data_IF_693949053513
#
_entry.id   IF_693949053513
#
_cell.length_a   1.000
_cell.length_b   1.000
_cell.length_c   1.000
_cell.angle_alpha   90.00
_cell.angle_beta   90.00
_cell.angle_gamma   90.00
#
_symmetry.space_group_name_H-M   'P 1'
#
loop_
_entity.id
_entity.type
_entity.pdbx_description
1 polymer ?
#
# COMPACT_ATOMS: atom_id res chain seq x y z
N UNK A 1 12.65 -17.12 22.40
CA UNK A 1 11.97 -17.05 20.85
C UNK A 1 10.85 -16.65 21.66
N UNK A 2 9.97 -15.08 21.38
CA UNK A 2 8.78 -14.96 21.30
C UNK A 2 8.31 -15.25 20.70
N UNK A 3 7.21 -16.47 20.75
CA UNK A 3 5.95 -16.63 19.78
C UNK A 3 4.92 -15.20 19.72
N UNK A 4 4.98 -14.48 18.89
CA UNK A 4 3.69 -13.80 18.44
C UNK A 4 3.12 -14.15 17.72
N UNK A 5 1.51 -14.23 17.93
CA UNK A 5 0.42 -14.79 17.36
C UNK A 5 -0.27 -13.69 16.61
N UNK A 6 0.37 -14.02 15.61
CA UNK A 6 0.28 -12.74 13.82
C UNK A 6 -1.14 -12.84 14.25
N UNK A 7 -1.77 -13.94 14.27
CA UNK A 7 -3.63 -13.64 14.13
C UNK A 7 -4.28 -12.09 14.90
N UNK A 8 -3.12 -12.27 15.87
CA UNK A 8 -3.62 -10.69 16.90
C UNK A 8 -3.50 -9.64 16.08
N UNK A 9 -2.55 -9.55 14.61
CA UNK A 9 -2.42 -8.57 14.22
C UNK A 9 -3.40 -7.55 13.63
N UNK A 10 -4.45 -8.54 13.47
CA UNK A 10 -5.91 -8.59 12.77
C UNK A 10 -6.57 -7.38 13.40
N UNK A 11 -7.39 -6.61 12.55
CA UNK A 11 -8.40 -5.50 13.18
C UNK A 11 -9.38 -6.16 13.51
N UNK A 12 -9.72 -6.45 14.90
CA UNK A 12 -10.97 -6.98 14.96
C UNK A 12 -12.35 -6.45 15.45
N UNK A 13 -12.07 -4.92 16.75
CA UNK A 13 -13.00 -4.14 16.95
C UNK A 13 -13.54 -3.10 15.69
N UNK A 14 -14.42 -3.67 16.24
CA UNK A 14 -15.45 -2.08 14.75
C UNK A 14 -14.99 -0.95 15.36
N UNK A 15 -14.93 -0.27 16.41
CA UNK A 15 -14.54 0.45 16.56
C UNK A 15 -12.92 1.26 16.70
N UNK A 16 -12.24 0.29 16.20
CA UNK A 16 -10.77 0.89 16.25
C UNK A 16 -10.68 0.71 14.35
N UNK A 17 -11.36 -0.21 13.87
CA UNK A 17 -11.65 -0.44 11.83
C UNK A 17 -11.89 1.14 11.63
N UNK A 18 -13.41 1.56 12.26
CA UNK A 18 -13.58 2.94 11.87
C UNK A 18 -12.94 4.35 12.42
N UNK A 19 -11.89 3.84 13.11
CA UNK A 19 -10.85 4.79 13.72
C UNK A 19 -10.01 5.40 12.32
N UNK A 20 -9.19 3.87 12.22
CA UNK A 20 -8.67 3.84 10.95
C UNK A 20 -8.77 3.95 9.74
N UNK A 21 -10.49 3.45 9.51
CA UNK A 21 -10.76 4.00 8.33
C UNK A 21 -10.83 5.52 8.21
N UNK A 22 -10.92 6.13 9.00
CA UNK A 22 -11.12 7.78 8.77
C UNK A 22 -9.60 8.60 8.85
N UNK A 23 -8.55 7.92 9.78
CA UNK A 23 -7.17 8.59 8.99
C UNK A 23 -6.95 7.93 7.85
N UNK A 24 -7.06 6.82 7.24
CA UNK A 24 -7.46 5.97 5.57
C UNK A 24 -7.72 7.60 4.69
N UNK A 25 -8.76 7.66 5.16
CA UNK A 25 -9.79 8.44 4.37
C UNK A 25 -9.41 10.04 4.42
N UNK A 26 -8.25 10.47 5.66
CA UNK A 26 -7.78 11.79 5.43
C UNK A 26 -6.31 11.85 4.61
N UNK A 27 -5.62 10.59 4.42
CA UNK A 27 -4.53 10.54 3.64
C UNK A 27 -4.90 9.87 2.13
N UNK A 28 -5.88 9.79 2.07
CA UNK A 28 -6.75 8.97 0.47
C UNK A 28 -7.83 9.47 0.02
N UNK A 29 -8.24 9.93 -1.24
CA UNK A 29 -9.31 9.57 -1.94
C UNK A 29 -9.76 8.35 -2.24
N UNK A 30 -10.76 7.81 -0.87
CA UNK A 30 -11.21 6.17 -1.26
C UNK A 30 -12.04 5.94 -2.39
N UNK A 31 -12.86 6.97 -2.79
CA UNK A 31 -13.85 6.98 -3.94
C UNK A 31 -13.12 6.90 -5.24
N UNK A 32 -11.85 7.40 -5.46
CA UNK A 32 -10.82 7.48 -6.62
C UNK A 32 -10.51 6.23 -6.96
N UNK A 33 -9.79 5.73 -8.02
CA UNK A 33 -8.97 4.76 -8.16
C UNK A 33 -7.98 5.17 -9.64
N UNK A 34 -7.09 4.53 -9.52
CA UNK A 34 -6.01 4.88 -10.46
C UNK A 34 -6.81 5.28 -11.84
N UNK A 35 -6.36 5.38 -13.35
CA UNK A 35 -5.08 6.46 -13.07
C UNK A 35 -5.64 7.94 -12.30
N UNK A 36 -6.79 7.87 -11.74
CA UNK A 36 -7.23 9.39 -11.03
C UNK A 36 -6.42 9.39 -9.59
N UNK A 37 -5.96 10.79 -8.99
CA UNK A 37 -5.89 10.95 -8.05
C UNK A 37 -6.06 10.42 -6.66
N UNK A 38 -5.51 9.88 -6.24
CA UNK A 38 -5.64 8.59 -4.76
C UNK A 38 -5.05 9.25 -3.55
N UNK A 39 -3.94 10.07 -3.53
CA UNK A 39 -3.62 11.03 -2.82
C UNK A 39 -4.52 11.82 -2.41
N UNK A 40 -4.55 12.92 -0.99
CA UNK A 40 -4.78 13.86 -0.32
C UNK A 40 -3.31 14.89 -0.16
N UNK A 41 -3.69 16.18 -0.55
CA UNK A 41 -2.78 16.82 0.32
C UNK A 41 -2.74 16.43 1.84
N UNK A 42 -1.38 16.87 2.19
CA UNK A 42 -0.45 17.09 1.73
C UNK A 42 1.16 16.13 1.16
N UNK A 43 0.50 15.00 0.08
CA UNK A 43 1.37 13.94 -0.45
C UNK A 43 1.59 14.88 -1.64
N UNK A 44 2.11 15.10 -2.35
CA UNK A 44 2.98 14.88 -3.28
C UNK A 44 4.44 15.20 -4.08
N UNK A 45 5.04 14.17 -3.22
CA UNK A 45 6.35 13.34 -4.04
C UNK A 45 6.06 12.29 -4.13
N UNK A 46 6.03 11.14 -5.59
CA UNK A 46 5.58 10.44 -6.03
C UNK A 46 6.66 9.49 -6.25
N UNK A 47 6.92 8.60 -5.92
CA UNK A 47 7.26 7.28 -6.53
C UNK A 47 7.10 5.92 -6.79
N UNK A 48 7.67 5.29 -7.75
CA UNK A 48 6.50 3.88 -8.14
C UNK A 48 7.50 2.86 -8.10
N UNK A 49 6.83 1.13 -8.12
CA UNK A 49 7.31 0.30 -8.01
C UNK A 49 6.69 -0.41 -8.60
N UNK A 50 6.99 -2.02 -8.81
CA UNK A 50 5.91 -2.82 -9.32
C UNK A 50 4.98 -3.36 -8.06
N UNK A 51 3.63 -3.50 -8.16
CA UNK A 51 2.89 -4.15 -7.60
C UNK A 51 3.53 -5.29 -6.41
N UNK A 52 3.55 -6.43 -7.97
CA UNK A 52 3.71 -7.90 -7.13
C UNK A 52 4.98 -8.03 -5.66
N UNK A 53 6.45 -6.91 -6.33
CA UNK A 53 7.47 -7.17 -5.93
C UNK A 53 6.57 -6.40 -4.00
N UNK A 54 6.04 -5.71 -3.80
CA UNK A 54 5.86 -5.15 -2.47
C UNK A 54 4.61 -6.57 -1.62
N UNK A 55 4.52 -7.14 -2.36
CA UNK A 55 4.18 -8.50 -1.77
C UNK A 55 4.91 -9.55 -1.30
N UNK A 56 6.01 -9.16 -1.57
CA UNK A 56 7.37 -9.81 -1.35
C UNK A 56 8.24 -9.75 0.53
N UNK A 57 9.16 -10.67 1.47
CA UNK A 57 9.88 -10.15 2.04
C UNK A 57 10.58 -9.22 2.01
N UNK A 58 11.41 -8.88 0.65
CA UNK A 58 12.33 -7.91 0.59
C UNK A 58 12.36 -6.70 0.66
N UNK A 59 10.55 -6.25 0.73
CA UNK A 59 9.93 -5.22 0.53
C UNK A 59 9.78 -4.48 2.16
N UNK A 60 9.61 -6.11 2.86
CA UNK A 60 9.08 -5.93 4.14
C UNK A 60 10.80 -5.04 4.54
N UNK A 61 11.76 -5.53 4.30
CA UNK A 61 13.13 -4.89 4.68
C UNK A 61 13.24 -3.01 4.29
N UNK A 62 12.66 -3.12 3.36
CA UNK A 62 12.93 -1.56 2.88
C UNK A 62 11.52 -0.75 4.02
N UNK A 63 10.43 -1.22 4.19
CA UNK A 63 9.18 -0.66 5.16
C UNK A 63 10.09 -0.67 6.55
N UNK A 64 10.92 -1.13 6.81
CA UNK A 64 11.50 -1.04 8.04
C UNK A 64 12.46 -0.08 7.97
N UNK A 65 13.28 -0.18 6.97
CA UNK A 65 14.37 0.85 6.66
C UNK A 65 13.86 2.18 6.97
N UNK A 66 12.64 2.62 5.90
CA UNK A 66 11.57 3.90 5.72
C UNK A 66 11.18 3.74 7.06
N UNK A 67 10.46 3.30 7.94
CA UNK A 67 9.73 3.05 9.00
C UNK A 67 11.04 3.56 10.20
N UNK A 68 12.05 2.87 10.57
CA UNK A 68 13.36 3.25 11.66
C UNK A 68 13.95 5.13 11.19
N UNK A 69 13.96 5.26 9.89
CA UNK A 69 14.36 6.78 9.55
C UNK A 69 12.91 7.32 10.12
N UNK A 70 12.02 7.11 9.73
CA UNK A 70 10.61 8.72 10.02
C UNK A 70 9.93 7.46 11.48
N UNK A 71 10.57 7.21 11.93
CA UNK A 71 10.30 6.75 13.54
C UNK A 71 8.72 6.22 13.47
N UNK A 72 8.54 5.37 12.28
CA UNK A 72 6.97 4.67 12.96
C UNK A 72 7.34 3.34 13.77
N UNK A 73 6.16 3.30 14.78
CA UNK A 73 6.08 1.88 15.63
C UNK A 73 5.56 0.63 14.83
N UNK A 74 4.16 1.24 14.06
CA UNK A 74 3.75 0.03 13.57
C UNK A 74 3.44 0.87 11.62
N UNK A 75 2.93 -0.17 10.71
CA UNK A 75 2.59 0.16 9.84
C UNK A 75 1.04 -0.25 9.62
N UNK A 76 0.15 0.58 9.50
CA UNK A 76 -1.15 0.10 8.85
C UNK A 76 -1.17 -0.64 7.55
N UNK A 77 -1.49 -2.13 7.46
CA UNK A 77 -1.31 -2.67 6.11
C UNK A 77 -3.11 -2.88 5.99
N UNK A 78 -3.41 -2.70 4.50
CA UNK A 78 -5.25 -2.76 4.49
C UNK A 78 -5.36 -2.88 3.21
N UNK A 79 -6.75 -3.55 3.12
CA UNK A 79 -7.50 -3.73 1.87
C UNK A 79 -8.08 -3.21 1.66
N UNK A 80 -8.26 -2.31 0.43
CA UNK A 80 -9.64 -1.53 0.44
C UNK A 80 -10.29 -1.86 -0.77
N UNK A 81 -9.88 -3.23 -1.42
CA UNK A 81 -10.83 -4.00 -2.65
C UNK A 81 -10.02 -5.15 -2.89
N UNK A 82 -10.90 -6.49 -2.89
CA UNK A 82 -12.56 -6.58 -2.48
C UNK A 82 -12.78 -5.48 -1.11
N UNK A 83 -13.86 -5.26 -1.24
CA UNK A 83 -14.57 -3.85 0.30
C UNK A 83 -14.11 -4.95 1.29
N UNK A 84 -13.43 -3.82 2.46
CA UNK A 84 -12.93 -4.51 4.12
C UNK A 84 -14.06 -4.77 4.71
N UNK A 85 -15.25 -3.90 4.70
CA UNK A 85 -16.74 -4.46 4.97
C UNK A 85 -18.14 -5.40 4.28
N UNK A 86 -18.39 -4.88 3.49
CA UNK A 86 -19.46 -5.08 2.57
C UNK A 86 -18.90 -6.66 2.35
N UNK A 87 -17.50 -7.16 2.02
CA UNK A 87 -17.35 -8.28 1.28
C UNK A 87 -16.34 -9.15 3.09
N UNK A 88 -15.51 -8.49 2.65
CA UNK A 88 -14.52 -9.42 4.04
C UNK A 88 -15.17 -9.55 5.69
N UNK A 89 -15.49 -8.23 5.92
CA UNK A 89 -16.09 -8.34 7.67
C UNK A 89 -17.24 -8.88 7.10
N UNK A 90 -18.59 -9.00 6.18
CA UNK A 90 -19.53 -10.01 6.48
C UNK A 90 -19.68 -11.05 6.06
N UNK A 91 -18.76 -11.63 5.20
CA UNK A 91 -18.18 -13.19 5.15
C UNK A 91 -17.88 -14.05 6.33
N UNK A 92 -16.01 -13.31 6.68
CA UNK A 92 -15.75 -13.60 7.75
C UNK A 92 -15.45 -13.11 9.28
N UNK A 93 -16.26 -12.20 9.35
CA UNK A 93 -16.81 -11.69 10.94
C UNK A 93 -15.26 -10.82 11.41
N UNK A 94 -14.39 -10.18 10.23
CA UNK A 94 -13.46 -9.38 11.04
C UNK A 94 -12.81 -8.83 9.62
N UNK A 95 -11.96 -7.87 10.10
CA UNK A 95 -11.45 -7.06 9.19
C UNK A 95 -9.82 -7.38 8.09
N UNK A 96 -9.96 -7.56 7.17
CA UNK A 96 -8.33 -7.63 6.26
C UNK A 96 -7.12 -6.35 6.27
N UNK A 97 -7.34 -5.67 7.66
CA UNK A 97 -6.98 -5.29 7.90
C UNK A 97 -6.09 -4.93 9.33
N UNK A 98 -4.40 -5.09 8.71
CA UNK A 98 -3.27 -5.71 10.21
C UNK A 98 -2.69 -4.38 10.91
N UNK A 99 -2.01 -4.24 11.55
CA UNK A 99 -1.09 -3.17 12.25
C UNK A 99 0.34 -4.42 12.73
N UNK A 100 0.60 -4.33 11.68
CA UNK A 100 2.66 -5.18 12.17
C UNK A 100 2.97 -3.96 12.92
N UNK A 101 4.00 -4.41 13.87
CA UNK A 101 4.72 -3.72 14.31
C UNK A 101 6.17 -3.82 13.69
N UNK A 102 6.63 -2.85 13.50
CA UNK A 102 8.10 -2.56 12.35
C UNK A 102 9.10 -3.20 12.96
N UNK A 103 9.01 -4.11 14.32
CA UNK A 103 10.48 -5.24 14.39
C UNK A 103 9.49 -6.71 14.16
N UNK A 104 8.78 -6.74 13.04
CA UNK A 104 8.81 -8.16 12.99
C UNK A 104 9.66 -8.76 11.57
N UNK A 105 9.77 -10.08 11.80
CA UNK A 105 11.01 -10.22 10.31
C UNK A 105 10.13 -10.17 8.97
N UNK A 106 10.83 -10.16 8.19
CA UNK A 106 10.38 -10.45 6.60
C UNK A 106 9.49 -11.57 6.77
N UNK A 107 9.59 -12.69 7.19
CA UNK A 107 8.71 -14.32 7.56
C UNK A 107 8.03 -13.81 8.25
N UNK A 108 7.96 -13.17 9.27
CA UNK A 108 6.73 -12.84 9.79
C UNK A 108 5.80 -11.85 8.97
N UNK A 109 6.41 -10.95 8.58
CA UNK A 109 5.44 -10.40 7.78
C UNK A 109 4.96 -11.09 6.49
N UNK A 110 5.53 -11.78 5.92
CA UNK A 110 5.09 -12.26 4.60
C UNK A 110 3.65 -13.42 4.88
N UNK A 111 4.16 -13.60 6.06
CA UNK A 111 3.36 -14.87 7.12
C UNK A 111 2.16 -14.20 7.29
N UNK A 112 1.98 -13.48 7.74
CA UNK A 112 0.93 -12.29 7.86
C UNK A 112 -0.12 -12.30 6.81
N UNK A 113 0.84 -11.90 5.68
CA UNK A 113 -0.31 -11.56 4.07
C UNK A 113 -0.70 -13.20 3.77
N UNK A 114 -0.10 -13.86 4.02
CA UNK A 114 -0.73 -15.64 4.15
C UNK A 114 -1.56 -15.84 4.73
N UNK A 115 -1.67 -15.23 6.00
CA UNK A 115 -2.85 -15.79 6.72
C UNK A 115 -4.54 -14.88 6.62
N UNK A 116 -4.85 -16.37 5.59
CA UNK A 116 -6.52 -16.13 4.94
C UNK A 116 -7.58 -16.80 6.76
N UNK A 117 -8.66 -16.04 6.20
CA UNK A 117 -9.87 -17.00 6.95
C UNK A 117 -9.37 -18.65 6.87
N UNK A 118 -10.04 -19.52 8.08
CA UNK A 118 -9.52 -20.86 7.57
C UNK A 118 -10.40 -21.49 7.17
N UNK A 119 -11.45 -21.56 6.86
CA UNK A 119 -12.87 -21.82 5.67
C UNK A 119 -12.62 -21.73 4.13
N UNK A 120 -11.94 -20.23 4.04
CA UNK A 120 -11.48 -19.65 2.62
C UNK A 120 -9.58 -18.68 3.01
N UNK A 121 -8.84 -20.13 3.29
CA UNK A 121 -7.19 -19.37 2.74
C UNK A 121 -6.67 -18.40 1.58
N UNK A 122 -7.48 -18.71 0.24
CA UNK A 122 -7.37 -18.09 -0.93
C UNK A 122 -7.90 -16.66 -0.70
N UNK A 123 -8.86 -16.32 0.49
CA UNK A 123 -9.13 -14.68 0.94
C UNK A 123 -7.85 -14.15 1.90
N UNK A 124 -6.69 -14.55 1.89
CA UNK A 124 -5.59 -14.17 2.30
C UNK A 124 -5.24 -12.80 1.79
N UNK A 125 -4.61 -11.56 2.15
CA UNK A 125 -4.42 -10.37 1.16
C UNK A 125 -3.67 -10.97 0.47
N UNK A 126 -2.54 -12.14 0.54
CA UNK A 126 -1.04 -11.52 -0.28
C UNK A 126 -1.74 -12.41 -1.93
N UNK A 127 -3.35 -13.11 -1.26
CA UNK A 127 -3.88 -13.92 -2.60
C UNK A 127 -5.01 -12.93 -3.18
N UNK A 128 -6.06 -12.31 -2.48
CA UNK A 128 -7.06 -12.10 -2.96
C UNK A 128 -7.43 -10.36 -2.51
N UNK A 129 -6.57 -9.55 -3.28
CA UNK A 129 -6.38 -8.44 -2.98
C UNK A 129 -6.32 -7.52 -3.99
N UNK A 130 -7.01 -6.71 -4.56
CA UNK A 130 -6.58 -5.69 -5.70
C UNK A 130 -6.14 -4.37 -5.20
N UNK A 131 -6.35 -3.75 -4.24
CA UNK A 131 -6.06 -2.67 -4.14
C UNK A 131 -5.83 -2.66 -2.43
N UNK A 132 -4.54 -2.27 -1.92
CA UNK A 132 -3.82 -2.84 -0.80
C UNK A 132 -3.19 -1.14 -0.69
N UNK A 133 -2.95 -0.33 0.58
CA UNK A 133 -2.35 0.53 1.61
C UNK A 133 -1.82 -0.44 2.09
N UNK A 134 -0.09 1.04 2.62
CA UNK A 134 0.28 0.58 3.26
C UNK A 134 0.81 2.44 4.28
N UNK A 135 0.05 2.20 5.64
CA UNK A 135 0.04 3.80 5.95
C UNK A 135 0.65 3.29 7.42
N UNK A 136 1.99 4.04 7.40
CA UNK A 136 2.97 4.35 8.87
C UNK A 136 2.22 4.84 9.39
N UNK A 137 2.24 4.75 10.96
CA UNK A 137 1.75 5.60 12.46
C UNK A 137 2.40 6.71 12.19
N UNK A 138 2.74 7.35 11.64
CA UNK A 138 3.50 9.03 11.71
C UNK A 138 2.57 10.09 10.35
N UNK A 139 2.42 9.17 9.26
CA UNK A 139 1.72 9.42 8.37
C UNK A 139 2.61 9.77 7.17
N UNK A 140 3.96 10.61 7.25
CA UNK A 140 4.88 11.49 6.46
C UNK A 140 5.02 10.51 4.92
N UNK A 141 4.91 9.03 5.07
CA UNK A 141 4.78 8.28 3.71
C UNK A 141 3.43 7.88 3.67
N UNK A 142 3.13 7.14 2.56
CA UNK A 142 2.39 6.42 2.92
C UNK A 142 2.06 5.59 1.34
N UNK A 143 1.92 4.53 0.77
CA UNK A 143 1.71 3.45 -0.13
C UNK A 143 0.34 3.09 -0.59
N UNK A 144 0.18 3.38 -2.02
CA UNK A 144 -0.99 3.21 -2.26
C UNK A 144 -0.96 1.52 -3.53
N UNK A 145 -0.67 0.42 -3.35
CA UNK A 145 -0.95 -0.53 -4.41
C UNK A 145 -2.38 -0.68 -5.02
N UNK A 146 -2.16 -1.05 -6.67
CA UNK A 146 -3.20 -1.54 -7.38
C UNK A 146 -2.73 -2.43 -8.28
N UNK A 147 -3.23 -3.27 -8.10
CA UNK A 147 -3.10 -4.95 -8.69
C UNK A 147 -3.62 -5.00 -10.38
N UNK A 148 -4.85 -3.92 -10.21
CA UNK A 148 -4.44 -3.50 -11.80
C UNK A 148 -3.96 -2.85 -13.12
N UNK A 149 -3.08 -2.12 -12.13
CA UNK A 149 -2.43 -1.43 -12.68
C UNK A 149 -1.03 -1.85 -12.83
N UNK A 150 -0.83 -2.94 -11.90
CA UNK A 150 0.50 -3.63 -11.77
C UNK A 150 1.47 -2.19 -10.92
N UNK A 151 0.83 -1.81 -10.03
CA UNK A 151 2.06 -0.70 -9.49
C UNK A 151 1.61 -0.13 -8.04
N UNK A 152 2.91 0.36 -7.49
CA UNK A 152 2.54 0.73 -6.34
C UNK A 152 2.89 1.99 -6.56
N UNK A 153 2.49 2.97 -5.40
CA UNK A 153 2.64 4.35 -5.55
C UNK A 153 2.84 4.86 -4.06
N UNK A 154 4.38 5.26 -3.72
CA UNK A 154 5.10 5.72 -2.47
C UNK A 154 4.67 7.45 -2.67
N UNK A 155 3.74 7.70 -2.25
CA UNK A 155 3.46 9.08 -1.59
C UNK A 155 4.42 9.50 -0.47
N UNK A 156 4.95 11.16 -0.73
CA UNK A 156 5.31 11.74 0.80
C UNK A 156 5.06 13.01 0.67
N UNK A 157 5.34 13.35 2.08
CA UNK A 157 4.55 14.82 2.15
C UNK A 157 5.05 16.00 2.17
N UNK A 158 6.53 15.94 2.22
CA UNK A 158 7.39 17.20 1.66
C UNK A 158 8.96 16.67 0.92
N UNK A 159 9.96 17.61 0.89
CA UNK A 159 11.03 17.30 0.46
C UNK A 159 12.12 16.91 1.68
N UNK A 160 11.89 17.06 3.07
CA UNK A 160 12.66 16.48 3.74
C UNK A 160 12.77 15.51 3.87
N UNK A 161 11.54 14.57 4.04
CA UNK A 161 10.78 13.17 3.96
C UNK A 161 11.29 12.24 2.48
N UNK A 162 11.23 13.67 1.42
CA UNK A 162 12.04 12.71 0.25
C UNK A 162 13.57 12.29 0.09
N UNK A 163 14.04 13.51 1.08
CA UNK A 163 15.56 13.26 0.98
C UNK A 163 15.86 12.43 1.80
N UNK A 164 14.86 11.92 2.89
CA UNK A 164 15.07 11.09 3.76
C UNK A 164 14.74 9.63 3.55
N UNK A 165 14.10 9.21 2.14
CA UNK A 165 13.32 8.41 1.79
C UNK A 165 14.35 7.85 0.67
N UNK A 166 14.97 8.77 -0.52
CA UNK A 166 15.68 8.46 -1.26
C UNK A 166 17.00 7.54 -1.46
N UNK A 167 17.61 7.51 -0.03
CA UNK A 167 18.40 6.33 -0.02
C UNK A 167 18.39 5.40 0.02
N UNK A 168 16.73 4.92 0.73
CA UNK A 168 16.39 3.55 1.28
C UNK A 168 15.48 2.96 -0.28
N UNK A 169 14.40 3.93 -0.78
CA UNK A 169 13.65 3.22 -2.18
C UNK A 169 14.47 3.02 -3.23
N UNK A 170 16.02 2.82 -3.25
CA UNK A 170 16.35 2.69 -4.34
C UNK A 170 16.22 2.28 -5.80
N UNK A 171 15.08 1.03 -5.80
CA UNK A 171 14.27 0.21 -6.79
C UNK A 171 13.37 1.34 -7.24
N UNK A 172 12.79 2.54 -6.60
CA UNK A 172 11.09 3.34 -6.84
C UNK A 172 12.07 4.40 -7.86
N UNK A 173 10.83 4.73 -8.24
CA UNK A 173 11.27 5.41 -9.62
C UNK A 173 9.99 6.86 -9.42
N UNK A 174 10.49 7.78 -10.02
CA UNK A 174 9.82 8.72 -10.19
C UNK A 174 8.64 8.45 -11.58
N UNK A 175 7.57 8.74 -12.18
CA UNK A 175 7.11 8.73 -13.14
C UNK A 175 7.26 8.71 -14.49
N UNK A 176 7.76 7.70 -15.11
CA UNK A 176 9.05 7.98 -16.20
C UNK A 176 7.98 6.89 -17.33
N UNK A 177 8.95 6.35 -18.31
CA UNK A 177 8.23 5.00 -19.11
C UNK A 177 8.92 3.96 -18.60
N UNK A 178 9.55 3.92 -17.86
CA UNK A 178 9.83 2.16 -17.22
C UNK A 178 8.23 2.15 -16.69
N UNK A 179 7.63 2.93 -15.50
CA UNK A 179 6.24 3.15 -14.44
C UNK A 179 5.29 2.80 -15.86
N UNK A 180 5.29 3.47 -17.15
CA UNK A 180 4.06 2.76 -17.82
C UNK A 180 4.63 1.83 -18.48
N UNK A 181 5.31 1.44 -18.66
CA UNK A 181 5.89 -0.14 -19.24
C UNK A 181 5.62 -1.49 -18.45
N UNK A 182 5.20 -1.41 -17.02
CA UNK A 182 4.77 -2.12 -15.93
C UNK A 182 3.20 -2.00 -15.92
N UNK A 183 2.62 -0.96 -16.06
CA UNK A 183 1.38 -0.73 -16.04
C UNK A 183 0.62 -1.37 -17.58
N UNK A 184 1.28 -0.83 -18.56
CA UNK A 184 0.92 -1.63 -19.90
C UNK A 184 0.79 -2.93 -19.83
N UNK A 185 1.60 -3.52 -18.73
CA UNK A 185 1.30 -5.26 -18.59
C UNK A 185 0.10 -5.70 -18.31
N UNK A 186 -0.62 -4.78 -17.86
CA UNK A 186 -2.27 -5.13 -17.47
C UNK A 186 -3.05 -4.64 -18.34
N UNK A 187 -2.77 -4.33 -19.19
CA UNK A 187 -3.74 -3.43 -20.98
C UNK A 187 -3.56 -5.01 -21.83
N UNK A 188 -4.59 -5.20 -22.48
CA UNK A 188 -4.84 -5.79 -23.51
C UNK A 188 -3.54 -5.00 -24.52
N UNK A 189 -3.16 -6.47 -25.21
CA UNK A 189 -2.02 -5.69 -26.04
C UNK A 189 -0.79 -5.52 -25.33
N UNK A 190 -0.53 -5.22 -24.38
CA UNK A 190 0.04 -4.15 -23.91
C UNK A 190 -0.17 -2.59 -24.42
N UNK A 191 -1.12 -2.46 -24.85
CA UNK A 191 -1.50 -1.04 -25.09
C UNK A 191 -2.04 -0.16 -24.04
N UNK A 192 -1.75 0.42 -23.42
CA UNK A 192 -1.89 2.01 -22.67
C UNK A 192 -2.52 2.89 -23.08
N UNK A 193 -3.72 3.16 -22.74
CA UNK A 193 -4.68 4.37 -23.52
C UNK A 193 -3.94 5.78 -23.28
N UNK A 194 -3.68 6.28 -23.79
CA UNK A 194 -2.76 7.73 -23.66
C UNK A 194 -3.83 8.61 -22.65
N UNK A 195 -5.33 8.17 -22.66
CA UNK A 195 -6.00 8.91 -21.23
C UNK A 195 -5.30 8.74 -20.22
N UNK A 196 -4.86 7.20 -20.07
CA UNK A 196 -4.49 6.62 -19.08
C UNK A 196 -3.10 7.31 -18.75
N UNK A 197 -2.04 7.42 -19.79
CA UNK A 197 -0.93 8.14 -19.74
C UNK A 197 -1.08 9.32 -19.16
N UNK A 198 -2.01 10.64 -19.86
CA UNK A 198 -1.90 11.78 -19.50
C UNK A 198 -2.43 12.04 -18.09
N UNK A 199 -3.63 11.30 -17.73
CA UNK A 199 -3.95 10.86 -16.39
C UNK A 199 -2.59 10.70 -14.87
N UNK A 200 -2.35 9.93 -15.67
CA UNK A 200 -0.64 9.62 -14.67
C UNK A 200 -0.04 10.35 -14.30
N UNK A 201 0.71 10.92 -15.74
CA UNK A 201 1.75 12.41 -15.59
C UNK A 201 1.29 13.76 -14.48
N UNK A 202 -0.42 13.77 -15.07
CA UNK A 202 -1.18 14.99 -14.38
C UNK A 202 -1.31 15.07 -12.92
N UNK A 203 -1.37 13.60 -12.24
CA UNK A 203 -1.16 13.65 -10.76
C UNK A 203 -0.12 13.17 -10.00
N UNK A 204 0.54 12.63 -10.86
CA UNK A 204 1.80 11.74 -9.85
C UNK A 204 3.24 12.73 -10.47
N UNK A 205 3.42 13.04 -11.30
CA UNK A 205 5.00 13.84 -12.03
C UNK A 205 4.92 14.89 -10.98
N UNK A 206 6.87 14.64 -10.12
CA UNK A 206 7.08 15.55 -9.53
C UNK A 206 7.56 16.97 -10.08
N UNK A 207 7.04 17.19 -10.95
CA UNK A 207 7.31 18.10 -11.32
C UNK A 207 6.78 19.80 -11.07
N UNK A 208 7.40 20.74 -10.52
CA UNK A 208 6.85 21.72 -9.43
C UNK A 208 5.50 22.11 -9.73
N UNK A 209 4.55 22.00 -9.17
CA UNK A 209 2.91 22.43 -9.05
C UNK A 209 3.07 23.46 -8.15
#
# INVERSE_FOLDING_TARGET
>A
MIFVNLETLFVREKREFYQLYRTVNDVFFLENRLPKQVFREPFRYFWFEEFDWTMDGDFWTVIQQLSKKMKDEYILTAVLDPHPVEYFYEEFGYYNWVKPPVHLTSDQYVNVLELGPKESPADAMLYNSYTVIWLPSSMKWAIWGDRNYGICILGLRDANHRVDAWPIVKTWRPMDQTVLSWVALNFANQQLPQEVVDSLFLHYSNEAK
#
